data_IF_499813741471
#
_entry.id   IF_499813741471
#
_cell.length_a   1.000
_cell.length_b   1.000
_cell.length_c   1.000
_cell.angle_alpha   90.00
_cell.angle_beta   90.00
_cell.angle_gamma   90.00
#
_symmetry.space_group_name_H-M   'P 1'
#
loop_
_entity.id
_entity.type
_entity.pdbx_description
1 polymer ?
#
# COMPACT_ATOMS: atom_id res chain seq x y z
N UNK A 1 18.87 -8.33 2.21
CA UNK A 1 18.86 -9.46 1.04
C UNK A 1 17.59 -8.95 0.42
N UNK A 2 17.34 -8.55 -0.76
CA UNK A 2 16.46 -8.17 -1.48
C UNK A 2 15.46 -8.86 -2.26
N UNK A 3 14.02 -8.38 -1.69
CA UNK A 3 13.00 -9.34 -2.07
C UNK A 3 13.06 -9.85 -3.75
N UNK A 4 13.74 -8.97 -4.28
CA UNK A 4 13.80 -9.45 -6.24
C UNK A 4 14.90 -10.25 -6.14
N UNK A 5 15.72 -9.97 -5.15
CA UNK A 5 17.12 -11.15 -5.23
C UNK A 5 16.33 -12.44 -4.90
N UNK A 6 15.48 -12.47 -3.87
CA UNK A 6 15.02 -14.19 -3.60
C UNK A 6 14.40 -14.56 -4.78
N UNK A 7 13.29 -13.72 -4.68
CA UNK A 7 12.57 -14.18 -6.17
C UNK A 7 13.47 -14.70 -7.08
N UNK A 8 14.66 -14.18 -7.50
CA UNK A 8 15.36 -14.16 -8.53
C UNK A 8 16.28 -15.51 -8.50
N UNK A 9 16.85 -15.64 -6.91
CA UNK A 9 17.70 -17.26 -6.76
C UNK A 9 16.62 -18.40 -6.59
N UNK A 10 15.57 -18.30 -6.05
CA UNK A 10 14.68 -19.21 -5.55
C UNK A 10 13.03 -19.56 -6.22
N UNK A 11 12.83 -18.05 -7.24
CA UNK A 11 11.65 -18.66 -7.78
C UNK A 11 10.26 -18.86 -7.23
N UNK A 12 10.35 -18.40 -5.54
CA UNK A 12 9.29 -18.74 -4.55
C UNK A 12 9.77 -17.87 -3.84
N UNK A 13 8.62 -16.93 -3.07
CA UNK A 13 8.51 -15.94 -2.02
C UNK A 13 7.04 -16.35 -0.98
N UNK A 14 7.91 -16.47 0.46
CA UNK A 14 6.91 -16.76 1.51
C UNK A 14 5.90 -15.57 1.48
N UNK A 15 5.17 -16.01 2.57
CA UNK A 15 3.87 -15.10 3.10
C UNK A 15 4.55 -13.86 3.96
N UNK A 16 5.73 -14.27 4.91
CA UNK A 16 6.58 -13.52 5.78
C UNK A 16 7.41 -12.69 5.36
N UNK A 17 8.01 -12.98 4.42
CA UNK A 17 8.91 -12.02 3.45
C UNK A 17 7.91 -10.54 2.75
N UNK A 18 6.77 -11.31 2.34
CA UNK A 18 5.67 -10.34 1.60
C UNK A 18 5.49 -9.15 2.61
N UNK A 19 4.98 -10.03 3.82
CA UNK A 19 4.90 -8.40 4.48
C UNK A 19 5.67 -7.39 5.38
N UNK A 20 7.09 -8.37 5.56
CA UNK A 20 8.14 -7.00 5.81
C UNK A 20 8.41 -6.41 4.95
N UNK A 21 8.45 -6.28 3.31
CA UNK A 21 8.61 -5.80 2.38
C UNK A 21 8.27 -4.00 2.48
N UNK A 22 9.26 -3.45 1.91
CA UNK A 22 8.47 -2.09 1.71
C UNK A 22 7.48 -2.09 0.96
N UNK A 23 6.80 -0.71 0.15
CA UNK A 23 6.24 -0.78 -1.04
C UNK A 23 6.53 -0.91 -2.14
N UNK A 24 7.98 -0.03 -2.06
CA UNK A 24 8.76 -0.24 -3.54
C UNK A 24 9.30 -1.36 -3.40
N UNK A 25 9.59 -2.21 -2.50
CA UNK A 25 10.42 -3.36 -3.12
C UNK A 25 8.98 -4.66 -3.24
N UNK A 26 7.49 -4.42 -2.48
CA UNK A 26 6.80 -5.08 -3.35
C UNK A 26 5.96 -4.36 -4.66
N UNK A 27 6.61 -3.15 -5.31
CA UNK A 27 5.96 -2.72 -6.25
C UNK A 27 7.69 -3.42 -7.13
N UNK A 28 8.30 -3.03 -7.43
CA UNK A 28 9.82 -3.82 -7.78
C UNK A 28 9.37 -5.13 -8.30
N UNK A 29 8.93 -6.70 -7.17
CA UNK A 29 8.54 -7.77 -7.66
C UNK A 29 7.73 -7.88 -7.97
N UNK A 30 6.23 -6.63 -8.22
CA UNK A 30 5.45 -7.25 -8.88
C UNK A 30 5.56 -6.95 -10.29
N UNK A 31 6.53 -6.22 -10.55
CA UNK A 31 6.54 -5.57 -12.30
C UNK A 31 7.53 -7.05 -12.73
N UNK A 32 8.74 -7.79 -11.95
CA UNK A 32 9.33 -8.62 -11.94
C UNK A 32 8.37 -9.75 -12.28
N UNK A 33 7.82 -9.87 -11.31
CA UNK A 33 6.31 -11.50 -11.48
C UNK A 33 6.20 -11.40 -12.72
N UNK A 34 5.28 -10.21 -13.08
CA UNK A 34 4.76 -9.70 -14.44
C UNK A 34 5.40 -9.81 -15.80
N UNK A 35 6.50 -9.27 -15.58
CA UNK A 35 7.37 -9.57 -16.58
C UNK A 35 7.66 -11.13 -16.90
N UNK A 36 7.76 -12.44 -15.93
CA UNK A 36 7.96 -13.42 -15.82
C UNK A 36 6.52 -14.08 -16.54
N UNK A 37 5.27 -13.87 -16.37
CA UNK A 37 4.16 -14.14 -16.58
C UNK A 37 4.01 -13.78 -18.02
N UNK A 38 4.56 -12.58 -18.42
CA UNK A 38 4.40 -12.51 -19.98
C UNK A 38 5.22 -13.07 -20.58
N UNK A 39 6.36 -13.24 -20.46
CA UNK A 39 7.46 -13.87 -20.80
C UNK A 39 6.85 -15.35 -21.30
N UNK A 40 6.57 -16.45 -20.09
CA UNK A 40 5.74 -17.39 -20.35
C UNK A 40 4.46 -17.65 -21.36
N UNK A 41 3.58 -16.51 -21.13
CA UNK A 41 2.67 -16.21 -22.05
C UNK A 41 3.22 -16.42 -23.64
N UNK A 42 3.98 -15.52 -23.70
CA UNK A 42 4.85 -15.36 -25.49
C UNK A 42 4.90 -16.53 -25.87
N UNK A 43 5.57 -17.26 -24.94
CA UNK A 43 6.37 -18.67 -25.54
C UNK A 43 5.01 -20.00 -25.94
N UNK A 44 4.17 -19.83 -24.82
CA UNK A 44 2.93 -20.37 -25.02
C UNK A 44 1.93 -20.06 -26.20
N UNK A 45 1.81 -19.01 -26.42
CA UNK A 45 1.41 -17.85 -27.41
C UNK A 45 1.96 -18.58 -28.94
N UNK A 46 2.91 -18.27 -29.52
CA UNK A 46 4.17 -19.05 -30.27
C UNK A 46 4.24 -20.18 -30.56
N UNK A 47 4.21 -21.35 -29.41
CA UNK A 47 3.94 -22.61 -29.40
C UNK A 47 2.79 -23.10 -30.04
N UNK A 48 1.92 -22.45 -29.40
CA UNK A 48 0.02 -22.58 -30.32
C UNK A 48 -0.27 -21.98 -31.95
N UNK A 49 0.96 -21.08 -32.29
CA UNK A 49 1.09 -20.35 -33.58
C UNK A 49 2.04 -21.48 -34.09
N UNK A 50 2.87 -22.24 -34.13
CA UNK A 50 3.71 -23.67 -34.87
C UNK A 50 3.07 -24.12 -35.17
N UNK A 51 1.45 -24.91 -33.89
CA UNK A 51 1.06 -25.73 -33.94
C UNK A 51 0.03 -25.29 -35.19
N UNK A 52 -0.46 -24.40 -35.23
CA UNK A 52 -1.39 -23.97 -36.50
C UNK A 52 -0.70 -23.92 -37.37
N UNK A 53 0.42 -23.22 -37.44
CA UNK A 53 0.61 -22.76 -39.57
C UNK A 53 1.69 -24.40 -39.66
N UNK A 54 2.32 -25.04 -39.14
CA UNK A 54 3.02 -25.94 -39.42
C UNK A 54 2.78 -27.63 -38.75
N UNK A 55 1.43 -27.85 -38.05
CA UNK A 55 1.20 -28.96 -37.13
C UNK A 55 2.50 -29.17 -36.34
N UNK A 56 3.47 -28.33 -35.73
CA UNK A 56 4.02 -28.40 -34.94
C UNK A 56 3.61 -28.60 -33.81
N UNK A 57 3.32 -29.88 -32.72
CA UNK A 57 2.83 -29.90 -31.39
C UNK A 57 4.62 -29.58 -30.70
N UNK A 58 3.97 -28.50 -29.46
CA UNK A 58 5.20 -28.31 -28.47
C UNK A 58 4.98 -29.39 -27.63
N UNK A 59 6.44 -29.55 -27.09
CA UNK A 59 6.72 -30.84 -25.80
C UNK A 59 5.52 -30.79 -24.87
N UNK A 60 5.09 -31.79 -24.59
CA UNK A 60 3.78 -32.25 -23.46
C UNK A 60 3.88 -31.76 -22.04
N UNK A 61 5.59 -32.25 -21.64
CA UNK A 61 5.91 -32.04 -20.78
C UNK A 61 6.31 -30.40 -20.18
N UNK A 62 6.94 -29.84 -21.32
CA UNK A 62 7.11 -28.50 -21.33
C UNK A 62 5.89 -27.50 -21.35
N UNK A 63 5.56 -27.45 -22.25
CA UNK A 63 3.94 -27.12 -22.33
C UNK A 63 2.77 -27.22 -20.82
N UNK A 64 2.87 -28.42 -19.78
CA UNK A 64 2.29 -28.78 -18.67
C UNK A 64 3.30 -27.50 -17.85
N UNK A 65 4.32 -27.83 -17.94
CA UNK A 65 5.35 -27.16 -16.93
C UNK A 65 5.30 -25.18 -16.96
N UNK A 66 5.00 -25.15 -18.55
CA UNK A 66 5.11 -23.59 -18.18
C UNK A 66 3.54 -22.84 -18.46
N UNK A 67 2.40 -23.81 -18.02
CA UNK A 67 1.62 -23.46 -17.51
C UNK A 67 1.01 -23.65 -15.95
N UNK A 68 1.88 -24.48 -15.80
CA UNK A 68 1.32 -24.45 -13.94
C UNK A 68 2.84 -23.39 -13.46
N UNK A 69 3.65 -23.10 -14.03
CA UNK A 69 4.50 -21.67 -14.13
C UNK A 69 4.01 -20.34 -13.99
N UNK A 70 2.89 -20.52 -15.20
CA UNK A 70 2.51 -19.12 -15.13
C UNK A 70 1.45 -19.32 -14.04
N UNK A 71 0.07 -20.16 -13.68
CA UNK A 71 -0.19 -20.43 -12.93
C UNK A 71 0.20 -20.10 -11.32
N UNK A 72 1.28 -20.24 -10.81
CA UNK A 72 1.73 -20.42 -9.67
C UNK A 72 2.70 -18.78 -9.92
N UNK A 73 3.06 -18.28 -10.88
CA UNK A 73 3.42 -17.09 -10.73
C UNK A 73 2.14 -16.04 -10.66
N UNK A 74 1.31 -16.39 -11.42
CA UNK A 74 -0.05 -15.18 -11.41
C UNK A 74 -0.60 -15.16 -9.38
N UNK A 75 -1.01 -16.66 -9.08
CA UNK A 75 -0.61 -16.74 -7.59
C UNK A 75 -0.01 -15.35 -6.69
N UNK A 76 0.91 -15.75 -7.12
CA UNK A 76 2.08 -14.89 -6.47
C UNK A 76 1.74 -13.35 -6.85
N UNK A 77 1.49 -12.91 -7.82
CA UNK A 77 1.29 -11.11 -8.31
C UNK A 77 0.11 -11.14 -7.21
N UNK A 78 -0.71 -11.87 -7.72
CA UNK A 78 -2.06 -11.48 -6.90
C UNK A 78 -1.68 -11.51 -5.14
N UNK A 79 -1.33 -12.15 -4.47
CA UNK A 79 -0.31 -12.19 -3.51
C UNK A 79 0.10 -11.05 -2.82
N UNK A 80 1.04 -10.45 -4.06
CA UNK A 80 1.95 -9.32 -3.71
C UNK A 80 0.79 -7.79 -4.11
N UNK A 81 -0.16 -7.70 -4.42
CA UNK A 81 -1.47 -7.01 -4.97
C UNK A 81 -2.11 -6.55 -3.85
N UNK A 82 -2.52 -7.86 -3.31
CA UNK A 82 -3.13 -7.69 -1.77
C UNK A 82 -2.53 -7.20 -0.80
N UNK A 83 -1.10 -7.38 -0.76
CA UNK A 83 -0.50 -6.82 0.07
C UNK A 83 0.10 -5.26 0.23
N UNK A 84 0.70 -4.80 -0.98
CA UNK A 84 0.51 -3.76 -1.59
C UNK A 84 -0.92 -2.92 -1.49
N UNK A 85 -1.86 -3.37 -1.44
CA UNK A 85 -2.97 -3.01 -0.89
C UNK A 85 -3.54 -2.61 0.80
N UNK A 86 -3.51 -3.43 1.15
CA UNK A 86 -3.07 -3.63 2.53
C UNK A 86 -2.48 -2.22 2.93
N UNK A 87 -1.16 -2.19 2.80
CA UNK A 87 0.10 -1.30 3.12
C UNK A 87 -0.66 0.21 2.92
N UNK A 88 -1.11 -0.04 1.55
CA UNK A 88 -1.59 1.39 1.12
C UNK A 88 -2.96 2.34 2.06
N UNK A 89 -3.90 1.14 2.68
CA UNK A 89 -4.59 1.75 3.51
C UNK A 89 -4.24 1.63 4.79
N UNK A 90 -3.20 1.14 5.26
CA UNK A 90 -2.64 1.13 6.49
C UNK A 90 -2.00 2.88 6.86
N UNK A 91 -0.92 3.32 5.36
CA UNK A 91 -0.46 4.02 5.18
C UNK A 91 -1.87 5.69 5.33
N UNK A 92 -2.98 4.89 4.58
CA UNK A 92 -3.64 6.74 4.33
C UNK A 92 -4.63 6.50 6.09
N UNK A 93 -4.75 5.51 6.96
CA UNK A 93 -5.55 5.45 7.58
C UNK A 93 -4.05 6.38 8.98
N UNK A 94 -3.12 6.29 8.81
CA UNK A 94 -2.10 6.74 9.31
C UNK A 94 -1.99 8.57 9.38
N UNK A 95 -2.57 8.46 8.33
CA UNK A 95 -2.40 10.01 7.54
C UNK A 95 -3.21 10.64 8.08
N UNK A 96 -4.89 9.94 7.85
CA UNK A 96 -6.05 9.99 8.50
C UNK A 96 -5.94 10.77 10.04
N UNK A 97 -5.22 9.75 10.81
CA UNK A 97 -5.42 9.98 12.24
C UNK A 97 -4.01 11.26 12.47
N UNK A 98 -2.88 11.44 12.19
CA UNK A 98 -2.21 12.72 12.35
C UNK A 98 -2.62 13.54 11.64
N UNK A 99 -3.67 13.64 10.90
CA UNK A 99 -4.45 14.68 10.34
C UNK A 99 -5.42 15.76 11.26
N UNK A 100 -6.11 14.68 11.84
CA UNK A 100 -6.89 15.06 12.79
C UNK A 100 -6.33 15.33 14.09
N UNK A 101 -5.19 14.64 14.90
CA UNK A 101 -4.42 14.63 15.64
C UNK A 101 -3.83 16.36 16.13
N UNK A 102 -3.93 16.77 14.24
CA UNK A 102 -2.70 18.46 13.94
C UNK A 102 -4.08 19.18 14.24
N UNK A 103 -5.24 18.74 13.70
CA UNK A 103 -6.64 19.16 14.10
C UNK A 103 -7.02 20.03 15.44
N UNK A 104 -6.88 18.60 15.72
CA UNK A 104 -7.30 18.36 17.69
C UNK A 104 -6.23 19.65 18.28
N UNK A 105 -5.30 19.72 17.89
CA UNK A 105 -4.02 20.37 18.68
C UNK A 105 -4.27 21.54 17.79
N UNK A 106 -4.44 22.50 16.88
CA UNK A 106 -4.44 23.75 16.22
C UNK A 106 -5.63 24.35 17.10
N UNK A 107 -6.60 23.28 17.27
CA UNK A 107 -8.04 23.72 18.19
C UNK A 107 -7.60 24.06 19.24
N UNK A 108 -6.97 23.96 20.02
CA UNK A 108 -6.42 24.12 21.50
C UNK A 108 -6.01 24.95 21.54
N UNK A 109 -4.99 25.29 20.19
CA UNK A 109 -3.58 26.60 20.33
C UNK A 109 -4.62 27.68 20.19
N UNK A 110 -5.10 27.86 19.21
CA UNK A 110 -6.46 28.80 19.21
C UNK A 110 -7.25 29.70 20.59
N UNK A 111 -8.04 28.29 21.16
CA UNK A 111 -8.46 28.68 22.42
C UNK A 111 -7.41 28.91 23.23
N UNK A 112 -5.96 29.07 23.52
CA UNK A 112 -5.01 29.00 23.81
C UNK A 112 -4.61 30.77 23.91
N UNK A 113 -5.09 31.14 22.41
CA UNK A 113 -4.35 32.29 22.05
C UNK A 113 -5.12 32.76 22.55
N UNK A 114 -6.65 32.97 22.32
CA UNK A 114 -8.24 33.78 22.60
C UNK A 114 -8.03 34.04 23.94
N UNK A 115 -7.67 32.82 24.96
CA UNK A 115 -7.44 33.22 26.43
C UNK A 115 -6.63 34.12 26.75
N UNK A 116 -5.55 33.96 26.06
CA UNK A 116 -4.58 34.85 26.39
C UNK A 116 -5.27 36.36 26.06
N UNK A 117 -5.23 36.57 24.67
CA UNK A 117 -5.65 38.18 24.24
C UNK A 117 -6.62 38.62 24.71
N UNK A 118 -7.74 37.80 25.80
CA UNK A 118 -8.72 38.36 26.55
C UNK A 118 -7.97 38.71 28.01
N UNK A 119 -6.75 38.18 28.45
CA UNK A 119 -6.34 38.23 29.74
C UNK A 119 -5.66 39.92 28.92
N UNK A 120 -4.96 39.91 28.00
CA UNK A 120 -3.98 41.40 27.82
C UNK A 120 -5.31 42.12 27.65
N UNK A 121 -6.72 42.37 27.12
CA UNK A 121 -7.68 43.47 27.06
C UNK A 121 -8.60 43.77 27.96
N UNK A 122 -8.54 42.44 29.07
CA UNK A 122 -9.99 42.92 30.00
C UNK A 122 -9.29 42.68 30.80
N UNK A 123 -9.72 43.64 32.38
CA UNK A 123 -9.22 43.38 33.40
C UNK A 123 -9.72 42.60 34.25
N UNK A 124 -8.98 41.01 35.17
CA UNK A 124 -9.48 39.82 35.76
C UNK A 124 -10.91 40.19 35.76
N UNK A 125 -11.96 40.68 36.44
CA UNK A 125 -13.25 40.28 36.78
C UNK A 125 -14.06 40.30 35.54
N UNK A 126 -13.88 40.88 34.40
CA UNK A 126 -14.18 41.15 33.05
C UNK A 126 -13.59 39.98 32.27
N UNK A 127 -12.39 39.43 32.32
CA UNK A 127 -12.18 38.57 31.80
C UNK A 127 -13.06 36.94 32.35
N UNK A 128 -12.82 37.02 33.50
CA UNK A 128 -13.79 35.98 34.27
C UNK A 128 -15.18 35.76 34.21
N UNK A 129 -16.02 36.85 33.47
CA UNK A 129 -17.27 37.25 33.68
C UNK A 129 -17.35 36.61 32.22
N UNK A 130 -16.63 36.95 31.13
CA UNK A 130 -16.27 36.20 29.96
C UNK A 130 -16.27 35.07 29.57
N UNK A 131 -14.94 34.17 29.70
CA UNK A 131 -15.14 33.38 30.26
C UNK A 131 -15.76 32.32 30.80
N UNK A 132 -16.81 32.68 32.02
CA UNK A 132 -17.78 31.84 32.48
C UNK A 132 -19.23 31.99 31.32
N UNK A 133 -19.38 32.83 30.67
CA UNK A 133 -20.35 32.84 30.05
C UNK A 133 -19.91 31.96 28.56
N UNK A 134 -18.54 32.23 28.06
CA UNK A 134 -18.47 31.60 27.29
C UNK A 134 -18.47 29.76 27.36
N UNK A 135 -18.27 29.17 29.03
CA UNK A 135 -18.46 28.05 29.23
C UNK A 135 -19.98 27.64 29.12
N UNK A 136 -20.77 28.26 29.34
CA UNK A 136 -22.03 28.09 29.52
C UNK A 136 -22.80 27.84 27.89
N UNK A 137 -22.29 28.68 27.40
CA UNK A 137 -22.42 28.90 26.04
C UNK A 137 -22.10 27.72 24.53
N UNK A 138 -21.17 26.59 25.65
CA UNK A 138 -20.39 25.57 24.30
C UNK A 138 -21.07 24.37 25.44
N UNK A 139 -21.62 23.58 24.59
CA UNK A 139 -22.78 22.78 24.79
C UNK A 139 -21.44 21.20 24.71
#
# INVERSE_FOLDING_TARGET
MNICEEYLRHGKITNEVLKDATIEELTALKSLVNEDITSIKNQLDEAKAKLIANGEYADANWHQKANAAKRIKGQLSQRIQEELSRKKQIRLAEERKQKDERRKQNEKDQVGYLIEAIHRVLTPKQAEKVLNMWRKIRP
#
